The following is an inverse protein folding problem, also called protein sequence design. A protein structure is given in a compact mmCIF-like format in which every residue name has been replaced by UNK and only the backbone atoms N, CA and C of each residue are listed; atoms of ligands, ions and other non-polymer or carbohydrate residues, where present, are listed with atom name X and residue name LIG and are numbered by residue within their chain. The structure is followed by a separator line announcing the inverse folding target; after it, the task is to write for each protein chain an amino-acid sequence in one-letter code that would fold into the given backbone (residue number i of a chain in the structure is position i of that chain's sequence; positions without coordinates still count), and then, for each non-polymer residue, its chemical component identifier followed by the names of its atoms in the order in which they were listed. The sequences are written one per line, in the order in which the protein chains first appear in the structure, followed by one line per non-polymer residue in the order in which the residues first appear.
data_IF_094869269712
#
_entry.id   IF_094869269712
#
_cell.length_a   1.000
_cell.length_b   1.000
_cell.length_c   1.000
_cell.angle_alpha   90.00
_cell.angle_beta   90.00
_cell.angle_gamma   90.00
#
_symmetry.space_group_name_H-M   'P 1'
#
loop_
_entity.id
_entity.type
_entity.pdbx_description
1 polymer ?
#
# COMPACT_ATOMS: atom_id res chain seq x y z
N UNK A 1 -21.21 -15.46 -7.77
CA UNK A 1 -20.45 -13.87 -7.58
C UNK A 1 -19.72 -13.67 -7.75
N UNK A 2 -18.94 -14.29 -8.46
CA UNK A 2 -17.40 -14.56 -8.59
C UNK A 2 -16.73 -13.64 -9.80
N UNK A 3 -17.67 -13.61 -10.63
CA UNK A 3 -17.57 -12.91 -12.49
C UNK A 3 -17.15 -11.56 -12.00
N UNK A 4 -17.94 -10.67 -12.37
CA UNK A 4 -17.46 -9.76 -11.95
C UNK A 4 -16.55 -8.89 -11.49
N UNK A 5 -15.95 -9.18 -10.33
CA UNK A 5 -14.54 -8.36 -9.95
C UNK A 5 -13.50 -9.24 -10.34
N UNK A 6 -13.07 -10.39 -11.09
CA UNK A 6 -12.35 -10.67 -12.26
C UNK A 6 -11.45 -9.50 -12.50
N UNK A 7 -12.30 -8.64 -13.69
CA UNK A 7 -11.77 -7.94 -14.93
C UNK A 7 -11.70 -6.20 -13.99
N UNK A 8 -12.05 -5.88 -12.82
CA UNK A 8 -12.44 -5.00 -12.05
C UNK A 8 -10.87 -4.98 -11.16
N UNK A 9 -10.42 -5.80 -10.85
CA UNK A 9 -9.54 -5.89 -9.91
C UNK A 9 -8.14 -5.47 -10.26
N UNK A 10 -7.63 -5.85 -11.88
CA UNK A 10 -6.69 -4.70 -12.54
C UNK A 10 -6.65 -3.31 -13.13
N UNK A 11 -8.03 -2.98 -13.03
CA UNK A 11 -8.09 -1.56 -12.99
C UNK A 11 -7.94 -0.89 -11.74
N UNK A 12 -8.01 -1.44 -10.84
CA UNK A 12 -8.30 -0.86 -9.44
C UNK A 12 -6.83 -0.59 -9.16
N UNK A 13 -5.66 -1.87 -9.10
CA UNK A 13 -4.57 -1.88 -8.95
C UNK A 13 -3.67 -0.83 -9.84
N UNK A 14 -3.88 -0.86 -11.00
CA UNK A 14 -3.07 -0.11 -12.28
C UNK A 14 -3.52 1.63 -11.05
N UNK A 15 -5.02 1.42 -11.27
CA UNK A 15 -5.17 3.49 -10.87
C UNK A 15 -4.95 3.24 -9.52
N UNK A 16 -5.08 2.50 -8.69
CA UNK A 16 -4.87 2.85 -7.36
C UNK A 16 -3.44 2.84 -7.07
N UNK A 17 -2.09 2.15 -8.07
CA UNK A 17 -0.54 2.26 -8.20
C UNK A 17 -0.04 3.41 -8.77
N UNK A 18 -1.25 3.97 -10.25
CA UNK A 18 -0.22 5.24 -10.38
C UNK A 18 -0.57 6.46 -8.60
N UNK A 19 -2.07 6.23 -8.68
CA UNK A 19 -2.14 7.33 -7.57
C UNK A 19 -1.39 7.36 -6.91
N UNK A 20 -1.15 6.72 -5.98
CA UNK A 20 -0.32 6.05 -5.17
C UNK A 20 1.31 6.33 -5.16
N UNK A 21 1.52 5.61 -6.10
CA UNK A 21 2.89 6.26 -6.92
C UNK A 21 3.40 7.92 -6.69
N UNK A 22 2.21 8.59 -7.13
CA UNK A 22 2.17 9.78 -7.35
C UNK A 22 1.94 10.95 -6.56
N UNK A 23 1.42 10.35 -5.43
CA UNK A 23 0.82 11.03 -4.18
C UNK A 23 2.19 10.42 -3.10
N UNK A 24 2.51 9.57 -3.05
CA UNK A 24 4.11 8.96 -2.47
C UNK A 24 3.11 8.52 -0.93
N UNK A 25 2.30 8.49 -0.39
CA UNK A 25 1.33 7.43 0.39
C UNK A 25 1.79 6.51 0.91
N UNK A 26 2.34 5.53 0.27
CA UNK A 26 2.36 4.54 0.45
C UNK A 26 1.15 3.29 0.19
N UNK A 27 0.30 3.25 -1.00
CA UNK A 27 -0.82 2.84 -1.40
C UNK A 27 -1.70 2.62 -0.46
N UNK A 28 -1.69 2.01 0.94
CA UNK A 28 -2.77 1.01 1.24
C UNK A 28 -3.85 1.99 1.57
N UNK A 29 -3.59 3.28 1.44
CA UNK A 29 -4.45 4.86 2.00
C UNK A 29 -5.53 4.12 1.10
N UNK A 30 -5.37 4.31 -0.24
CA UNK A 30 -6.05 3.97 -1.34
C UNK A 30 -6.19 2.64 -1.87
N UNK A 31 -5.70 2.03 -2.25
CA UNK A 31 -6.05 0.26 -2.51
C UNK A 31 -6.95 -0.39 -1.28
N UNK A 32 -6.93 0.02 -0.48
CA UNK A 32 -7.68 -0.73 0.91
C UNK A 32 -8.94 -0.34 0.83
N UNK A 33 -9.82 1.34 0.83
CA UNK A 33 -10.66 1.40 0.32
C UNK A 33 -11.25 1.20 -1.55
N UNK A 34 -10.54 1.35 -2.11
CA UNK A 34 -10.96 0.53 -3.24
C UNK A 34 -11.39 -0.98 -3.44
N UNK A 35 -10.32 -1.68 -2.37
CA UNK A 35 -11.35 -3.32 -3.06
C UNK A 35 -11.93 -3.53 -2.06
N UNK A 36 -12.10 -2.92 -1.15
CA UNK A 36 -13.22 -2.93 -0.28
C UNK A 36 -14.57 -2.47 -0.63
N UNK A 37 -14.88 -1.42 -0.81
CA UNK A 37 -15.75 -0.94 -1.38
C UNK A 37 -16.38 -0.89 -2.54
N UNK A 38 -15.35 -0.82 -3.66
CA UNK A 38 -15.66 -1.00 -5.18
C UNK A 38 -15.55 -2.76 -5.42
N UNK A 39 -14.13 -3.23 -4.72
CA UNK A 39 -14.21 -4.67 -5.39
C UNK A 39 -14.85 -5.85 -4.44
N UNK A 40 -15.46 -4.79 -3.00
CA UNK A 40 -16.46 -5.92 -2.12
C UNK A 40 -15.32 -7.07 -1.45
N UNK A 41 -14.26 -6.98 -1.86
CA UNK A 41 -13.57 -8.07 -1.04
C UNK A 41 -13.54 -7.86 0.85
N UNK A 42 -14.24 -9.26 1.73
CA UNK A 42 -13.60 -8.98 2.67
C UNK A 42 -12.29 -8.05 3.38
N UNK A 43 -12.68 -7.69 4.84
CA UNK A 43 -11.56 -6.49 4.70
C UNK A 43 -10.62 -7.36 5.36
N UNK A 44 -10.78 -8.72 5.90
CA UNK A 44 -9.66 -9.39 6.22
C UNK A 44 -8.77 -9.94 5.18
N UNK A 45 -9.51 -9.96 3.90
CA UNK A 45 -8.05 -10.36 2.87
C UNK A 45 -7.95 -8.80 1.90
N UNK A 46 -8.46 -8.05 2.00
CA UNK A 46 -8.61 -6.58 1.73
C UNK A 46 -7.38 -5.92 1.99
N UNK A 47 -7.06 -6.30 2.86
CA UNK A 47 -5.75 -6.21 4.24
C UNK A 47 -4.71 -6.57 3.64
N UNK A 48 -4.58 -8.03 3.64
CA UNK A 48 -3.74 -8.79 2.99
C UNK A 48 -3.02 -8.43 1.90
N UNK A 49 -4.25 -8.39 1.03
CA UNK A 49 -4.05 -8.26 -0.31
C UNK A 49 -3.37 -6.48 -0.87
N UNK A 50 -3.91 -5.62 -0.24
CA UNK A 50 -3.52 -3.99 -0.02
C UNK A 50 -1.96 -4.02 0.48
N UNK A 51 -1.16 -5.25 1.54
CA UNK A 51 0.09 -4.92 1.43
C UNK A 51 0.87 -5.29 0.78
N UNK A 52 0.81 -6.45 -0.03
CA UNK A 52 1.26 -6.70 -1.50
C UNK A 52 1.39 -6.08 -2.46
N UNK A 53 0.25 -5.22 -2.51
CA UNK A 53 -0.07 -4.45 -3.34
C UNK A 53 1.35 -2.67 -2.98
N UNK A 54 1.23 -2.52 -2.07
CA UNK A 54 2.08 -1.71 -1.69
C UNK A 54 3.62 -1.98 -1.33
N UNK A 55 3.89 -3.24 -0.88
CA UNK A 55 5.07 -3.27 -1.30
C UNK A 55 6.04 -3.11 -2.94
N UNK A 56 4.69 -4.01 -3.68
CA UNK A 56 5.14 -3.90 -5.11
C UNK A 56 5.24 -2.64 -5.60
N UNK A 57 4.33 -1.75 -5.36
CA UNK A 57 4.33 -0.12 -6.25
C UNK A 57 5.26 0.44 -5.23
N UNK A 58 6.10 0.27 -3.77
CA UNK A 58 7.07 0.71 -3.55
C UNK A 58 8.22 0.45 -3.72
N UNK A 59 8.25 -1.16 -4.09
CA UNK A 59 9.98 -1.40 -4.54
C UNK A 59 9.93 -0.70 -6.13
N UNK A 60 8.88 -0.41 -7.16
CA UNK A 60 8.85 0.12 -8.34
C UNK A 60 8.93 1.73 -8.45
N UNK A 61 8.47 2.12 -7.22
CA UNK A 61 8.93 3.83 -7.11
C UNK A 61 10.07 3.93 -6.30
N UNK A 62 10.77 3.39 -5.73
CA UNK A 62 12.07 3.69 -5.37
C UNK A 62 13.04 2.97 -6.26
N UNK A 63 13.07 1.82 -7.20
CA UNK A 63 13.67 2.00 -8.05
C UNK A 63 13.74 3.04 -9.48
N UNK A 64 12.58 3.86 -9.51
CA UNK A 64 11.85 4.99 -10.39
C UNK A 64 12.82 5.44 -9.30
N UNK A 65 12.74 6.30 -8.83
CA UNK A 65 13.45 7.60 -8.27
C UNK A 65 15.05 7.05 -7.61
N UNK A 66 15.38 5.71 -7.73
CA UNK A 66 16.77 5.83 -7.82
C UNK A 66 17.28 6.07 -9.13
N UNK A 67 16.73 5.29 -10.02
CA UNK A 67 17.20 5.48 -11.51
C UNK A 67 17.70 7.42 -12.26
N UNK A 68 16.70 8.03 -10.92
CA UNK A 68 16.58 9.39 -11.07
C UNK A 68 17.55 9.45 -10.28
N UNK A 69 18.45 9.22 -9.45
CA UNK A 69 18.98 9.53 -8.38
C UNK A 69 19.27 10.42 -7.37
N UNK A 70 17.81 10.44 -6.91
CA UNK A 70 17.35 11.15 -5.95
C UNK A 70 16.77 10.64 -4.43
N UNK A 71 17.42 8.94 -4.12
CA UNK A 71 17.13 8.34 -3.00
C UNK A 71 18.49 8.52 -2.11
N UNK A 72 17.49 8.89 -1.36
CA UNK A 72 18.10 9.04 0.19
C UNK A 72 17.99 7.80 0.77
N UNK A 73 18.87 6.79 1.28
CA UNK A 73 18.80 5.75 1.50
C UNK A 73 18.97 5.56 3.09
N UNK A 74 19.60 7.23 3.63
CA UNK A 74 19.68 7.06 5.55
C UNK A 74 18.51 7.15 5.77
N UNK A 75 18.12 8.29 5.24
CA UNK A 75 16.37 8.70 5.08
C UNK A 75 15.54 7.29 5.48
N UNK A 76 15.28 6.88 4.15
CA UNK A 76 14.55 5.69 3.75
C UNK A 76 14.57 4.75 5.04
N UNK A 77 15.70 4.76 5.33
CA UNK A 77 15.94 3.57 6.64
C UNK A 77 15.35 3.73 7.77
N UNK A 78 15.88 5.13 7.88
CA UNK A 78 15.38 6.09 9.60
C UNK A 78 13.80 5.76 9.44
N UNK A 79 13.50 6.29 8.55
CA UNK A 79 11.80 6.17 8.23
C UNK A 79 10.97 4.64 8.39
N UNK A 80 12.01 3.66 7.70
CA UNK A 80 11.27 2.06 7.59
C UNK A 80 11.67 1.61 9.17
N UNK A 81 12.67 2.08 9.78
CA UNK A 81 12.47 1.30 11.29
C UNK A 81 11.60 2.19 12.30
N UNK A 82 11.54 3.82 12.20
CA UNK A 82 10.60 4.04 13.06
C UNK A 82 9.60 4.32 12.40
N UNK A 83 9.15 3.59 11.15
CA UNK A 83 7.93 3.13 10.71
C UNK A 83 7.37 1.28 11.39
N UNK A 84 8.29 1.05 10.99
CA UNK A 84 8.11 -0.52 12.00
C UNK A 84 7.78 -0.27 13.46
N UNK A 85 8.75 0.23 13.76
CA UNK A 85 7.99 0.78 15.63
C UNK A 85 7.13 1.39 16.09
N UNK A 86 6.92 2.37 14.83
CA UNK A 86 5.40 3.26 15.04
C UNK A 86 4.21 1.98 14.94
N UNK A 87 4.23 1.40 13.74
CA UNK A 87 3.30 0.90 13.21
C UNK A 87 2.96 -0.84 14.45
N UNK A 88 4.17 -1.22 15.08
CA UNK A 88 3.82 -1.99 16.28
C UNK A 88 2.93 -1.34 17.61
N UNK A 89 3.52 -0.28 17.79
CA UNK A 89 3.09 1.17 18.92
C UNK A 89 1.86 0.68 18.32
N UNK A 90 1.41 1.51 17.63
CA UNK A 90 0.28 1.74 17.14
C UNK A 90 -0.92 0.52 17.23
N UNK A 91 -0.12 -0.56 16.81
CA UNK A 91 -1.04 -1.84 17.07
C UNK A 91 -1.32 -2.37 18.50
N UNK A 92 -0.74 -1.92 19.69
CA UNK A 92 -0.60 -2.00 21.02
C UNK A 92 -1.63 -1.27 21.10
N UNK A 93 -1.83 -0.09 20.92
CA UNK A 93 -2.68 0.57 21.61
C UNK A 93 -4.03 0.93 20.94
N UNK A 94 -4.26 0.28 19.97
CA UNK A 94 -5.91 0.36 19.20
C UNK A 94 -6.15 -0.59 19.78
N UNK A 95 -5.70 -1.64 20.45
CA UNK A 95 -5.99 -2.71 21.49
C UNK A 95 -7.42 -1.98 22.75
N UNK A 96 -8.51 -1.69 22.22
CA UNK A 96 -9.49 -1.15 24.05
C UNK A 96 -9.32 -2.21 24.56
N UNK A 97 -8.70 -1.96 26.26
CA UNK A 97 -8.67 -2.48 27.64
C UNK A 97 -10.02 -2.77 27.81
#
# INVERSE_FOLDING_TARGET
MESIALPVLPLIGLFGGILSGLLGLGGGVIILPLLTLLGRVPLKLATGTSLVHVMFAAAAGTLSHYRAGKVDFRGGLLLGVAGIGGGFLGSFLSVPL
#
